data_IF_611152434683
#
_entry.id   IF_611152434683
#
_cell.length_a   1.000
_cell.length_b   1.000
_cell.length_c   1.000
_cell.angle_alpha   90.00
_cell.angle_beta   90.00
_cell.angle_gamma   90.00
#
_symmetry.space_group_name_H-M   'P 1'
#
loop_
_entity.id
_entity.type
_entity.pdbx_description
1 polymer ?
#
# COMPACT_ATOMS: atom_id res chain seq x y z
N UNK A 1 22.27 7.59 52.48
CA UNK A 1 22.25 8.15 50.98
C UNK A 1 22.62 7.29 49.79
N UNK A 2 23.89 6.59 49.92
CA UNK A 2 24.56 6.19 48.59
C UNK A 2 23.96 4.98 48.61
N UNK A 3 23.59 4.26 49.72
CA UNK A 3 22.38 2.89 50.03
C UNK A 3 21.31 2.97 49.32
N UNK A 4 20.58 4.13 49.68
CA UNK A 4 19.18 4.62 48.69
C UNK A 4 19.03 4.23 46.99
N UNK A 5 20.45 5.02 46.72
CA UNK A 5 20.66 5.35 45.33
C UNK A 5 20.98 4.22 44.70
N UNK A 6 21.76 3.29 45.79
CA UNK A 6 21.80 1.73 44.45
C UNK A 6 21.26 1.02 44.54
N UNK A 7 20.06 1.31 45.38
CA UNK A 7 18.75 0.20 45.26
C UNK A 7 18.14 0.58 44.49
N UNK A 8 17.65 1.79 43.82
CA UNK A 8 16.82 2.76 43.30
C UNK A 8 16.98 2.48 41.99
N UNK A 9 18.50 2.46 41.81
CA UNK A 9 19.09 2.27 40.01
C UNK A 9 18.90 0.97 39.55
N UNK A 10 18.87 -0.02 40.09
CA UNK A 10 18.82 -1.15 39.49
C UNK A 10 17.39 -1.50 39.32
N UNK A 11 16.35 -0.69 40.29
CA UNK A 11 14.60 -0.73 39.78
C UNK A 11 14.76 -0.07 38.40
N UNK A 12 14.82 1.45 38.87
CA UNK A 12 14.76 2.14 37.21
C UNK A 12 15.66 1.30 36.35
N UNK A 13 16.45 1.22 36.38
CA UNK A 13 17.11 0.21 35.07
C UNK A 13 16.35 -0.63 34.60
N UNK A 14 15.77 -1.82 35.69
CA UNK A 14 14.60 -2.76 35.26
C UNK A 14 13.70 -2.53 34.30
N UNK A 15 13.19 -1.14 35.17
CA UNK A 15 11.77 -1.17 34.17
C UNK A 15 12.35 -0.26 32.71
N UNK A 16 13.33 0.57 33.14
CA UNK A 16 13.55 1.06 31.44
C UNK A 16 13.77 -0.49 30.36
N UNK A 17 14.47 -1.73 30.67
CA UNK A 17 14.59 -2.41 30.22
C UNK A 17 13.55 -3.04 29.71
N UNK A 18 12.77 -3.02 30.56
CA UNK A 18 11.23 -3.88 30.50
C UNK A 18 10.67 -3.13 29.23
N UNK A 19 10.68 -1.64 29.36
CA UNK A 19 9.82 -0.76 28.54
C UNK A 19 10.74 -0.77 26.89
N UNK A 20 12.12 -1.38 27.17
CA UNK A 20 13.11 -1.51 26.02
C UNK A 20 12.53 -2.72 25.03
N UNK A 21 11.96 -3.83 26.07
CA UNK A 21 12.06 -5.01 25.39
C UNK A 21 10.20 -5.11 24.89
N UNK A 22 9.45 -4.77 25.58
CA UNK A 22 8.07 -4.82 24.81
C UNK A 22 7.76 -3.63 23.80
N UNK A 23 8.77 -2.42 23.99
CA UNK A 23 8.94 -1.46 22.72
C UNK A 23 9.57 -2.58 21.32
N UNK A 24 10.66 -3.18 21.39
CA UNK A 24 10.88 -4.22 20.71
C UNK A 24 9.89 -4.89 20.04
N UNK A 25 8.95 -5.95 21.39
CA UNK A 25 8.65 -6.51 20.76
C UNK A 25 7.34 -5.99 19.53
N UNK A 26 6.63 -4.77 20.37
CA UNK A 26 5.55 -4.28 19.54
C UNK A 26 6.03 -4.01 17.97
N UNK A 27 7.32 -3.10 18.00
CA UNK A 27 7.92 -2.41 16.90
C UNK A 27 8.48 -3.57 16.23
N UNK A 28 8.93 -4.67 16.09
CA UNK A 28 8.50 -5.92 15.58
C UNK A 28 7.55 -6.47 15.02
N UNK A 29 6.23 -6.49 15.56
CA UNK A 29 5.25 -7.15 15.32
C UNK A 29 4.74 -6.43 14.24
N UNK A 30 4.82 -5.04 14.45
CA UNK A 30 4.29 -3.86 13.34
C UNK A 30 4.91 -4.08 12.25
N UNK A 31 5.95 -4.03 12.34
CA UNK A 31 7.63 -3.93 10.83
C UNK A 31 7.05 -5.26 10.20
N UNK A 32 6.73 -6.69 10.62
CA UNK A 32 6.61 -7.76 9.84
C UNK A 32 5.16 -7.93 9.46
N UNK A 33 4.13 -7.15 10.29
CA UNK A 33 2.86 -7.01 9.39
C UNK A 33 2.84 -6.05 8.08
N UNK A 34 3.60 -4.85 8.48
CA UNK A 34 3.81 -4.48 7.51
C UNK A 34 4.46 -4.99 5.75
N UNK A 35 5.97 -5.56 6.51
CA UNK A 35 6.81 -6.17 5.29
C UNK A 35 6.22 -7.74 4.62
N UNK A 36 4.66 -8.29 5.39
CA UNK A 36 3.87 -9.25 4.86
C UNK A 36 3.31 -9.05 3.84
N UNK A 37 2.89 -7.43 3.65
CA UNK A 37 1.76 -7.24 2.87
C UNK A 37 2.28 -6.18 1.43
N UNK A 38 3.94 -5.90 1.59
CA UNK A 38 4.74 -4.76 1.13
C UNK A 38 5.55 -6.17 0.05
N UNK A 39 6.20 -6.78 0.48
CA UNK A 39 7.01 -8.16 -0.03
C UNK A 39 6.25 -9.80 0.16
N UNK A 40 4.92 -9.53 -0.03
CA UNK A 40 4.29 -11.09 -0.04
C UNK A 40 5.13 -12.62 -0.69
N UNK A 41 6.18 -12.53 -1.70
CA UNK A 41 6.89 -13.37 -2.19
C UNK A 41 8.02 -13.68 -1.89
N UNK A 42 8.54 -12.62 -0.67
CA UNK A 42 9.68 -13.02 -0.11
C UNK A 42 9.31 -13.34 1.17
N UNK A 43 10.56 -14.42 1.76
CA UNK A 43 10.80 -14.76 3.28
C UNK A 43 11.21 -13.60 4.28
N UNK A 44 10.35 -13.34 5.03
CA UNK A 44 10.25 -12.58 6.23
C UNK A 44 11.44 -12.23 7.01
N UNK A 45 12.29 -11.28 7.13
CA UNK A 45 13.87 -11.59 8.28
C UNK A 45 13.71 -11.85 9.28
N UNK A 46 14.21 -12.70 9.99
CA UNK A 46 14.10 -13.12 11.24
C UNK A 46 14.85 -12.52 12.37
N UNK A 47 15.37 -11.49 11.75
CA UNK A 47 15.99 -10.57 12.79
C UNK A 47 15.42 -9.40 12.75
N UNK A 48 15.29 -8.69 14.45
CA UNK A 48 14.90 -6.99 14.22
C UNK A 48 16.22 -6.15 13.33
N UNK A 49 17.18 -6.44 12.98
CA UNK A 49 18.20 -5.71 12.46
C UNK A 49 17.48 -5.64 11.08
N UNK A 50 17.19 -7.27 10.19
CA UNK A 50 17.24 -7.57 8.99
C UNK A 50 15.10 -6.72 8.58
N UNK A 51 14.42 -6.72 9.73
CA UNK A 51 13.15 -6.21 9.59
C UNK A 51 13.07 -4.57 9.53
N UNK A 52 13.96 -4.00 10.15
CA UNK A 52 14.53 -2.58 9.92
C UNK A 52 15.17 -2.15 8.77
N UNK A 53 16.47 -2.85 8.40
CA UNK A 53 16.81 -3.05 6.78
C UNK A 53 16.12 -2.79 5.84
N UNK A 54 15.11 -4.05 5.82
CA UNK A 54 14.31 -4.41 5.05
C UNK A 54 12.98 -2.95 4.47
N UNK A 55 12.65 -2.06 5.80
CA UNK A 55 12.06 -0.92 5.42
C UNK A 55 12.47 0.04 4.85
N UNK A 56 14.01 -0.01 4.87
CA UNK A 56 15.10 1.12 4.07
C UNK A 56 14.04 1.23 2.86
N UNK A 57 13.83 0.09 2.04
CA UNK A 57 13.43 0.53 0.93
C UNK A 57 11.71 0.70 0.65
N UNK A 58 11.07 0.66 1.76
CA UNK A 58 9.72 0.88 2.00
C UNK A 58 8.95 2.27 1.11
N UNK A 59 9.48 3.25 1.00
CA UNK A 59 8.83 4.31 -0.11
C UNK A 59 8.53 3.53 -1.52
N UNK A 60 10.07 3.14 -1.98
CA UNK A 60 9.44 3.09 -3.20
C UNK A 60 8.69 1.60 -3.60
N UNK A 61 8.88 0.62 -2.84
CA UNK A 61 7.77 -0.54 -2.57
C UNK A 61 6.43 0.13 -2.68
N UNK A 62 5.89 0.58 -1.25
CA UNK A 62 4.48 1.54 -1.20
C UNK A 62 4.30 2.29 -2.85
N UNK A 63 5.16 3.09 -3.22
CA UNK A 63 4.53 3.21 -4.96
C UNK A 63 4.45 2.35 -5.63
N UNK A 64 5.18 0.86 -5.59
CA UNK A 64 4.88 -0.13 -7.06
C UNK A 64 3.57 -0.59 -6.35
N UNK A 65 3.07 -0.40 -4.65
CA UNK A 65 1.96 -1.09 -4.67
C UNK A 65 0.28 -0.45 -5.07
N UNK A 66 0.94 1.13 -4.85
CA UNK A 66 0.00 2.25 -5.50
C UNK A 66 0.09 2.02 -7.29
N UNK A 67 0.63 2.26 -7.60
CA UNK A 67 1.17 1.77 -9.42
C UNK A 67 -0.11 0.35 -9.49
N UNK A 68 -0.27 -0.66 -8.87
CA UNK A 68 -0.68 -2.17 -9.04
C UNK A 68 -1.86 -2.15 -8.64
N UNK A 69 -2.26 -1.07 -7.84
CA UNK A 69 -3.75 -0.77 -7.78
C UNK A 69 -4.52 -0.21 -8.35
N UNK A 70 -3.79 0.91 -9.01
CA UNK A 70 -4.39 1.59 -10.21
C UNK A 70 -4.49 1.10 -10.89
N UNK A 71 -3.32 0.38 -11.37
CA UNK A 71 -3.52 -0.57 -12.87
C UNK A 71 -4.71 -1.65 -12.85
N UNK A 72 -5.01 -2.32 -11.54
CA UNK A 72 -6.06 -3.31 -11.42
C UNK A 72 -6.98 -2.49 -11.95
N UNK A 73 -7.39 -1.41 -10.68
CA UNK A 73 -8.95 -0.32 -10.92
C UNK A 73 -9.08 -0.14 -12.30
N UNK A 74 -8.24 0.16 -13.01
CA UNK A 74 -8.37 0.74 -14.48
C UNK A 74 -8.95 -0.31 -15.02
N UNK A 75 -7.88 -1.78 -15.38
CA UNK A 75 -8.59 -2.84 -16.16
C UNK A 75 -9.37 -3.06 -15.54
N UNK A 76 -10.57 -3.16 -14.26
CA UNK A 76 -11.48 -3.25 -14.21
C UNK A 76 -12.56 -2.50 -14.25
N UNK A 77 -12.57 -1.18 -14.61
CA UNK A 77 -12.93 -0.73 -14.93
C UNK A 77 -13.31 -0.65 -16.37
N UNK A 78 -12.21 -0.58 -17.66
CA UNK A 78 -12.34 -0.74 -18.79
C UNK A 78 -13.07 -2.36 -19.07
N UNK A 79 -12.48 -2.82 -18.23
CA UNK A 79 -13.35 -4.65 -18.62
C UNK A 79 -14.62 -4.78 -18.53
N UNK A 80 -14.99 -4.03 -17.39
CA UNK A 80 -16.39 -3.76 -17.00
C UNK A 80 -17.21 -2.76 -18.06
N UNK A 81 -16.60 -1.28 -18.77
CA UNK A 81 -17.41 -1.19 -19.88
C UNK A 81 -17.11 -1.97 -21.09
N UNK A 82 -15.97 -2.33 -21.45
CA UNK A 82 -15.65 -3.58 -22.28
C UNK A 82 -16.81 -4.46 -22.54
N UNK A 83 -17.62 -4.87 -21.37
CA UNK A 83 -19.14 -6.30 -21.37
C UNK A 83 -20.31 -5.02 -21.60
N UNK A 84 -20.25 -4.28 -21.85
CA UNK A 84 -21.37 -3.10 -21.86
C UNK A 84 -21.14 -2.57 -23.60
N UNK A 85 -19.85 -2.60 -24.00
CA UNK A 85 -19.55 -1.68 -25.31
C UNK A 85 -18.68 -2.98 -25.76
N UNK A 86 -18.48 -3.83 -26.90
CA UNK A 86 -17.46 -4.27 -27.07
C UNK A 86 -16.45 -4.16 -27.95
N UNK A 87 -16.86 -3.35 -29.07
CA UNK A 87 -16.09 -2.43 -29.77
C UNK A 87 -15.51 -1.33 -29.45
N UNK A 88 -15.42 -1.00 -28.17
CA UNK A 88 -14.37 0.01 -27.89
C UNK A 88 -13.07 -0.63 -27.06
N UNK A 89 -12.23 0.35 -27.93
CA UNK A 89 -10.65 0.12 -27.37
C UNK A 89 -10.35 0.85 -27.02
N UNK A 90 -9.74 0.29 -25.64
CA UNK A 90 -9.41 1.07 -24.68
C UNK A 90 -7.95 1.76 -24.73
N UNK A 91 -6.95 1.08 -25.47
CA UNK A 91 -5.69 1.28 -26.07
C UNK A 91 -6.45 3.01 -26.35
N UNK A 92 -7.76 3.05 -27.56
CA UNK A 92 -7.78 4.28 -27.68
C UNK A 92 -7.86 5.77 -26.66
N UNK A 93 -8.87 4.83 -25.97
CA UNK A 93 -9.33 6.03 -24.98
C UNK A 93 -7.95 6.84 -24.22
N UNK A 94 -6.99 6.03 -23.83
CA UNK A 94 -5.69 6.40 -23.51
C UNK A 94 -5.27 7.45 -24.21
N UNK A 95 -4.87 6.60 -25.68
CA UNK A 95 -3.40 7.19 -26.70
C UNK A 95 -3.81 8.41 -27.16
N UNK A 96 -5.82 8.90 -27.44
CA UNK A 96 -5.89 9.86 -28.54
C UNK A 96 -7.00 10.87 -27.95
N UNK A 97 -6.93 11.86 -28.46
CA UNK A 97 -7.76 13.03 -27.96
C UNK A 97 -9.34 12.98 -28.49
N UNK A 98 -10.06 13.44 -27.88
CA UNK A 98 -11.59 13.15 -27.52
C UNK A 98 -11.78 13.44 -29.15
N UNK A 99 -13.20 13.06 -29.28
CA UNK A 99 -13.41 13.35 -30.81
C UNK A 99 -13.94 14.97 -30.95
N UNK A 100 -13.96 15.54 -31.93
CA UNK A 100 -14.25 16.78 -32.45
C UNK A 100 -16.06 16.84 -31.56
N UNK A 101 -15.55 18.01 -31.07
CA UNK A 101 -16.62 19.11 -30.37
C UNK A 101 -16.85 18.24 -29.12
N UNK A 102 -15.70 17.76 -28.43
CA UNK A 102 -15.40 16.92 -27.24
C UNK A 102 -14.48 17.20 -26.89
N UNK A 103 -13.41 17.44 -27.25
CA UNK A 103 -12.20 18.23 -26.98
C UNK A 103 -11.66 19.12 -26.13
N UNK A 104 -12.99 20.11 -25.74
CA UNK A 104 -12.79 21.31 -24.90
C UNK A 104 -13.04 20.61 -23.64
N UNK A 105 -13.28 19.13 -23.47
CA UNK A 105 -13.90 18.57 -22.09
C UNK A 105 -12.47 17.85 -21.93
N UNK A 106 -11.70 18.26 -20.41
CA UNK A 106 -11.01 17.41 -19.61
C UNK A 106 -11.71 16.33 -19.02
N UNK A 107 -10.70 15.32 -18.55
CA UNK A 107 -11.19 13.84 -17.62
C UNK A 107 -11.70 14.84 -16.46
N UNK A 108 -11.06 15.76 -15.62
CA UNK A 108 -11.11 16.21 -14.34
C UNK A 108 -12.98 16.61 -14.45
N UNK A 109 -13.18 17.13 -15.60
CA UNK A 109 -14.85 17.82 -15.63
C UNK A 109 -15.53 16.87 -15.04
N UNK A 110 -15.28 15.22 -15.32
CA UNK A 110 -16.38 14.15 -15.07
C UNK A 110 -16.19 13.62 -13.89
N UNK A 111 -14.97 13.54 -12.73
CA UNK A 111 -14.65 13.24 -11.81
C UNK A 111 -15.95 12.97 -11.16
N UNK A 112 -16.47 13.71 -10.26
CA UNK A 112 -17.23 13.75 -9.11
C UNK A 112 -18.65 12.99 -10.26
N UNK A 113 -18.58 13.09 -11.59
CA UNK A 113 -20.38 12.39 -11.97
C UNK A 113 -19.55 10.85 -12.27
N UNK A 114 -18.35 10.39 -12.35
CA UNK A 114 -18.12 8.45 -12.05
C UNK A 114 -17.44 8.24 -10.59
N UNK A 115 -17.72 9.36 -9.55
CA UNK A 115 -17.14 8.88 -8.51
C UNK A 115 -17.71 7.78 -7.98
N UNK A 116 -19.36 8.12 -7.59
CA UNK A 116 -19.69 6.52 -7.08
C UNK A 116 -19.43 5.27 -8.41
N UNK A 117 -19.38 5.49 -9.47
CA UNK A 117 -19.16 3.80 -9.72
C UNK A 117 -17.96 3.45 -9.89
N UNK A 118 -16.80 4.18 -9.65
CA UNK A 118 -15.52 4.36 -9.33
C UNK A 118 -15.76 3.63 -7.82
N UNK A 119 -16.10 4.11 -6.86
CA UNK A 119 -16.42 3.20 -5.66
C UNK A 119 -16.87 1.90 -5.69
N UNK A 120 -17.62 1.36 -6.48
CA UNK A 120 -18.30 0.41 -6.63
C UNK A 120 -17.51 -0.89 -7.27
N UNK A 121 -16.54 -0.40 -8.51
CA UNK A 121 -15.47 -0.83 -9.36
C UNK A 121 -14.55 -1.07 -8.37
N UNK A 122 -13.88 -0.46 -7.15
CA UNK A 122 -13.55 -0.54 -6.30
C UNK A 122 -13.92 -1.71 -5.14
N UNK A 123 -14.56 -2.04 -4.84
CA UNK A 123 -15.12 -3.19 -4.84
C UNK A 123 -15.17 -4.40 -5.20
N UNK A 124 -15.12 -4.45 -6.60
CA UNK A 124 -15.41 -5.68 -7.25
C UNK A 124 -13.76 -6.33 -7.51
N UNK A 125 -12.07 -5.11 -7.55
CA UNK A 125 -11.22 -5.06 -7.37
C UNK A 125 -10.39 -6.35 -6.16
N UNK A 126 -9.41 -7.50 -6.65
CA UNK A 126 -9.32 -8.14 -5.70
C UNK A 126 -8.61 -7.15 -4.40
N UNK A 127 -8.57 -8.04 -3.44
CA UNK A 127 -7.43 -6.71 -2.25
C UNK A 127 -6.69 -7.74 -1.82
N UNK A 128 -6.50 -9.00 -2.10
CA UNK A 128 -5.79 -9.76 -1.52
C UNK A 128 -4.21 -10.03 -2.09
N UNK A 129 -4.13 -9.10 -3.52
CA UNK A 129 -3.16 -9.25 -4.35
C UNK A 129 -2.67 -7.68 -4.41
N UNK A 130 -1.62 -7.32 -3.73
CA UNK A 130 -1.09 -5.90 -3.62
C UNK A 130 -0.74 -5.37 -4.94
N UNK A 131 0.08 -6.64 -5.83
CA UNK A 131 0.99 -6.69 -7.14
C UNK A 131 0.60 -7.29 -7.85
N UNK A 132 0.46 -5.99 -9.17
CA UNK A 132 0.45 -6.94 -10.88
C UNK A 132 1.68 -8.26 -10.80
N UNK A 133 0.96 -9.21 -11.34
CA UNK A 133 1.81 -10.45 -11.63
C UNK A 133 3.01 -9.30 -12.59
N UNK A 134 4.44 -10.41 -12.21
CA UNK A 134 5.31 -9.89 -12.44
C UNK A 134 6.22 -8.52 -11.89
N UNK A 135 5.60 -8.23 -10.65
CA UNK A 135 6.26 -6.97 -9.96
C UNK A 135 6.52 -7.73 -8.72
#
# INVERSE_FOLDING_TARGET
>A
MVTVRRIKAPLFLNEKMSQWAELHRISGAAMKNVIIWLWPTEPIPNSYFGLVWRLVDVVPRISAAKRSACIEGARMAFARVKTFWGKMKAIDVTARSPPKGKDRYEPEHYFEDVLGAARLIEGQCSKDIMFERGV
#
